data_IF_013204683735
#
_entry.id   IF_013204683735
#
_cell.length_a   1.000
_cell.length_b   1.000
_cell.length_c   1.000
_cell.angle_alpha   90.00
_cell.angle_beta   90.00
_cell.angle_gamma   90.00
#
_symmetry.space_group_name_H-M   'P 1'
#
loop_
_entity.id
_entity.type
_entity.pdbx_description
1 polymer ?
#
# COMPACT_ATOMS: atom_id res chain seq x y z
N UNK A 1 6.69 -19.06 2.44
CA UNK A 1 5.53 -19.04 1.64
C UNK A 1 4.15 -18.45 2.38
N UNK A 2 3.09 -18.30 2.41
CA UNK A 2 1.62 -18.25 3.28
C UNK A 2 0.65 -18.40 1.95
N UNK A 3 -0.03 -19.59 2.01
CA UNK A 3 -1.33 -19.58 1.25
C UNK A 3 -2.57 -19.69 2.01
N UNK A 4 -3.44 -18.79 1.58
CA UNK A 4 -5.09 -18.95 1.98
C UNK A 4 -5.88 -19.48 0.90
N UNK A 5 -6.61 -20.73 1.28
CA UNK A 5 -7.41 -21.55 0.34
C UNK A 5 -8.54 -21.45 0.89
N UNK A 6 -9.69 -20.49 0.71
CA UNK A 6 -11.00 -20.99 0.15
C UNK A 6 -11.16 -20.24 1.58
N UNK A 7 -10.77 -19.33 2.10
CA UNK A 7 -10.88 -18.68 3.41
C UNK A 7 -12.32 -17.87 3.89
N UNK A 8 -13.13 -18.58 4.78
CA UNK A 8 -14.65 -17.85 4.83
C UNK A 8 -14.38 -18.15 6.51
N UNK A 9 -14.43 -16.74 7.23
CA UNK A 9 -14.96 -16.72 8.34
C UNK A 9 -16.46 -16.11 8.33
N UNK A 10 -17.44 -16.52 9.43
CA UNK A 10 -18.86 -15.90 9.81
C UNK A 10 -18.90 -15.96 11.17
N UNK A 11 -19.73 -14.71 11.32
CA UNK A 11 -19.86 -14.23 13.17
C UNK A 11 -21.65 -14.01 12.83
N UNK A 12 -22.09 -15.01 13.79
CA UNK A 12 -23.56 -15.78 13.51
C UNK A 12 -24.25 -15.25 11.87
N UNK A 13 -24.52 -14.38 11.66
CA UNK A 13 -25.12 -14.38 10.69
C UNK A 13 -24.42 -13.98 9.34
N UNK A 14 -23.16 -12.69 10.04
CA UNK A 14 -22.73 -12.03 9.24
C UNK A 14 -21.05 -12.70 8.95
N UNK A 15 -21.10 -12.68 7.26
CA UNK A 15 -20.14 -13.35 6.77
C UNK A 15 -18.77 -12.00 6.94
N UNK A 16 -18.23 -12.57 7.32
CA UNK A 16 -17.09 -11.29 6.90
C UNK A 16 -15.81 -11.52 6.21
N UNK A 17 -15.69 -12.59 5.56
CA UNK A 17 -14.73 -13.11 5.11
C UNK A 17 -15.13 -14.31 4.08
N UNK A 18 -15.53 -14.36 2.86
CA UNK A 18 -16.10 -15.19 1.78
C UNK A 18 -15.61 -15.55 0.51
N UNK A 19 -14.96 -16.69 0.69
CA UNK A 19 -14.13 -17.22 -0.18
C UNK A 19 -12.58 -16.75 -0.79
N UNK A 20 -11.92 -16.62 0.11
CA UNK A 20 -10.93 -15.70 -0.10
C UNK A 20 -9.60 -16.66 -0.32
N UNK A 21 -9.06 -15.93 -1.46
CA UNK A 21 -7.81 -17.35 -1.95
C UNK A 21 -7.01 -16.34 -2.01
N UNK A 22 -5.59 -16.29 -1.36
CA UNK A 22 -4.42 -15.66 -1.82
C UNK A 22 -3.18 -15.95 -1.31
N UNK A 23 -2.07 -15.99 -1.86
CA UNK A 23 -0.68 -16.20 -2.27
C UNK A 23 0.25 -15.57 -1.66
N UNK A 24 1.06 -15.53 -1.15
CA UNK A 24 2.18 -14.30 -0.09
C UNK A 24 3.62 -15.39 -0.66
N UNK A 25 4.52 -14.87 -1.32
CA UNK A 25 5.26 -15.13 -1.56
C UNK A 25 6.68 -14.88 0.02
N UNK A 26 7.43 -15.71 0.17
CA UNK A 26 8.36 -15.74 0.98
C UNK A 26 9.34 -14.16 0.70
N UNK A 27 9.78 -13.38 1.71
CA UNK A 27 10.55 -12.25 1.88
C UNK A 27 9.66 -11.07 0.84
N UNK A 28 8.76 -11.22 0.35
CA UNK A 28 7.82 -10.20 -0.06
C UNK A 28 6.82 -9.06 0.78
N UNK A 29 6.64 -7.88 0.65
CA UNK A 29 5.89 -7.10 1.18
C UNK A 29 4.80 -7.12 0.44
N UNK A 30 3.46 -7.87 1.24
CA UNK A 30 1.97 -7.61 0.60
C UNK A 30 1.36 -6.95 1.13
N UNK A 31 0.53 -6.20 -0.07
CA UNK A 31 -0.81 -5.56 0.94
C UNK A 31 -1.75 -5.93 0.85
N UNK A 32 -2.57 -5.31 1.66
CA UNK A 32 -4.12 -5.47 1.73
C UNK A 32 -5.13 -4.05 2.07
N UNK A 33 -5.54 -4.21 1.07
CA UNK A 33 -6.33 -2.88 0.84
C UNK A 33 -7.99 -2.91 1.11
N UNK A 34 -8.63 -2.11 1.28
CA UNK A 34 -10.08 -2.15 1.47
C UNK A 34 -10.57 -1.23 2.42
N UNK A 35 -12.07 -0.55 2.51
CA UNK A 35 -12.35 0.32 3.27
C UNK A 35 -12.65 -0.43 4.56
N UNK A 36 -12.77 0.51 5.38
CA UNK A 36 -13.49 0.19 6.87
C UNK A 36 -14.65 -0.63 6.56
N UNK A 37 -14.24 -1.87 7.48
CA UNK A 37 -15.25 -3.22 7.55
C UNK A 37 -15.19 -4.17 6.60
N UNK A 38 -14.23 -4.17 5.13
CA UNK A 38 -14.03 -4.93 4.62
C UNK A 38 -13.56 -6.02 4.96
N UNK A 39 -13.25 -6.51 5.88
CA UNK A 39 -12.41 -7.90 6.21
C UNK A 39 -11.15 -8.14 6.36
N UNK A 40 -10.30 -6.89 6.22
CA UNK A 40 -8.88 -6.85 6.47
C UNK A 40 -8.50 -7.36 7.64
N UNK A 41 -9.01 -7.09 9.11
CA UNK A 41 -8.36 -7.21 10.24
C UNK A 41 -8.83 -8.70 10.62
N UNK A 42 -9.77 -8.70 9.87
CA UNK A 42 -10.37 -10.43 10.15
C UNK A 42 -9.45 -11.71 9.77
N UNK A 43 -9.15 -11.47 8.08
CA UNK A 43 -8.09 -11.60 7.29
C UNK A 43 -6.77 -12.40 8.11
N UNK A 44 -6.12 -11.02 8.58
CA UNK A 44 -5.16 -10.98 9.29
C UNK A 44 -5.19 -11.95 10.25
N UNK A 45 -6.37 -11.56 10.87
CA UNK A 45 -6.82 -12.59 12.59
C UNK A 45 -6.80 -13.85 12.03
N UNK A 46 -7.27 -14.44 10.76
CA UNK A 46 -7.22 -15.93 10.46
C UNK A 46 -5.99 -16.37 10.28
N UNK A 47 -4.76 -15.34 9.54
CA UNK A 47 -3.25 -15.90 9.07
C UNK A 47 -2.29 -16.37 10.61
N UNK A 48 -2.87 -15.55 11.76
CA UNK A 48 -2.15 -15.89 12.68
C UNK A 48 -2.66 -16.78 13.76
N UNK A 49 -4.13 -17.36 13.40
CA UNK A 49 -4.95 -17.88 13.93
C UNK A 49 -5.56 -17.70 15.09
N UNK A 50 -5.45 -16.24 15.51
CA UNK A 50 -6.44 -15.29 16.63
C UNK A 50 -7.86 -15.63 16.46
N UNK A 51 -8.24 -16.10 15.36
CA UNK A 51 -9.81 -15.93 14.94
C UNK A 51 -9.69 -17.36 13.96
N UNK A 52 -9.79 -18.39 13.79
CA UNK A 52 -9.54 -19.60 12.86
C UNK A 52 -11.14 -18.65 11.88
N UNK A 53 -10.38 -19.24 10.71
CA UNK A 53 -11.29 -19.63 9.57
C UNK A 53 -12.68 -20.23 9.83
N UNK A 54 -13.95 -20.25 9.08
CA UNK A 54 -14.99 -21.21 9.98
C UNK A 54 -14.43 -22.58 8.74
N UNK A 55 -14.12 -21.84 7.45
CA UNK A 55 -13.82 -22.84 6.16
C UNK A 55 -13.01 -22.33 5.57
N UNK A 56 -11.85 -23.49 4.78
CA UNK A 56 -10.97 -23.02 4.53
C UNK A 56 -9.82 -23.51 5.18
N UNK A 57 -8.44 -23.15 4.26
CA UNK A 57 -7.36 -23.58 4.49
C UNK A 57 -6.48 -22.62 4.67
N UNK A 58 -4.95 -22.80 5.83
CA UNK A 58 -4.36 -21.74 6.20
C UNK A 58 -2.69 -22.21 6.02
N UNK A 59 -2.23 -22.30 5.23
CA UNK A 59 -0.85 -22.92 4.99
C UNK A 59 0.09 -21.77 5.40
N UNK A 60 1.04 -21.90 6.39
CA UNK A 60 2.49 -21.67 6.83
C UNK A 60 3.47 -21.95 6.29
N UNK A 61 4.29 -21.88 5.26
CA UNK A 61 5.64 -22.70 5.13
C UNK A 61 5.06 -24.07 4.61
N UNK A 62 3.77 -24.28 4.58
CA UNK A 62 3.11 -25.74 4.09
C UNK A 62 3.08 -27.02 5.42
N UNK A 63 2.93 -25.81 6.07
CA UNK A 63 2.12 -26.31 7.22
C UNK A 63 0.56 -26.03 7.19
N UNK A 64 -0.44 -26.72 7.62
CA UNK A 64 -2.09 -26.26 7.67
C UNK A 64 -2.40 -25.96 9.56
N UNK A 65 -2.08 -24.84 9.23
CA UNK A 65 -2.07 -23.99 10.88
C UNK A 65 -3.91 -24.56 11.56
N UNK A 66 -4.86 -24.90 10.56
CA UNK A 66 -5.76 -25.16 11.43
C UNK A 66 -6.00 -26.61 11.54
N UNK A 67 -5.15 -27.89 11.32
CA UNK A 67 -4.82 -28.90 11.80
C UNK A 67 -3.93 -28.81 13.06
N UNK A 68 -3.50 -28.02 13.40
CA UNK A 68 -2.44 -27.98 14.45
C UNK A 68 -3.08 -28.10 15.97
N UNK A 69 -2.66 -28.73 16.93
CA UNK A 69 -2.40 -29.29 18.03
C UNK A 69 -2.76 -27.45 18.84
N UNK A 70 -3.10 -27.03 19.95
CA UNK A 70 -3.02 -25.93 20.34
C UNK A 70 -1.62 -25.82 20.81
N UNK A 71 -0.93 -26.70 21.61
CA UNK A 71 0.68 -26.70 21.65
C UNK A 71 1.37 -26.39 20.42
N UNK A 72 1.40 -26.95 19.58
CA UNK A 72 1.80 -27.28 18.26
C UNK A 72 1.16 -25.30 17.60
N UNK A 73 0.31 -24.71 17.70
CA UNK A 73 0.21 -23.60 17.09
C UNK A 73 0.40 -22.44 18.08
N UNK A 74 0.86 -22.95 19.28
CA UNK A 74 1.30 -21.76 20.35
C UNK A 74 2.67 -21.47 19.41
N UNK A 75 3.44 -22.97 19.32
CA UNK A 75 4.95 -22.75 19.04
C UNK A 75 4.96 -21.85 17.78
N UNK A 76 4.54 -22.39 16.88
CA UNK A 76 4.33 -22.00 15.19
C UNK A 76 3.74 -20.16 15.60
N UNK A 77 2.91 -19.76 16.43
CA UNK A 77 2.99 -18.25 16.73
C UNK A 77 4.12 -17.39 17.05
N UNK A 78 4.95 -18.15 17.50
CA UNK A 78 6.59 -17.57 17.82
C UNK A 78 7.05 -17.10 16.88
N UNK A 79 6.96 -17.65 15.49
CA UNK A 79 7.35 -17.96 13.95
C UNK A 79 6.79 -16.32 13.19
N UNK A 80 5.61 -15.76 14.06
CA UNK A 80 4.67 -14.85 13.44
C UNK A 80 4.76 -13.49 14.40
N UNK A 81 5.31 -12.54 13.86
CA UNK A 81 5.14 -10.77 14.65
C UNK A 81 3.95 -10.03 14.13
N UNK A 82 3.84 -9.28 14.82
CA UNK A 82 2.65 -8.58 14.40
C UNK A 82 2.34 -7.23 15.38
N UNK A 83 1.89 -6.21 14.49
CA UNK A 83 2.36 -4.65 14.84
C UNK A 83 1.17 -4.46 14.98
N UNK A 84 0.37 -3.75 16.42
CA UNK A 84 -0.70 -3.21 16.46
C UNK A 84 -0.97 -2.16 15.97
N UNK A 85 -2.30 -1.39 15.39
CA UNK A 85 -2.93 0.13 15.40
C UNK A 85 -2.46 0.83 15.96
N UNK A 86 -2.89 0.52 17.42
CA UNK A 86 -2.60 1.10 18.98
C UNK A 86 -1.20 0.87 19.43
N UNK A 87 0.00 0.24 18.99
CA UNK A 87 1.25 0.00 19.94
C UNK A 87 0.93 -1.15 20.87
N UNK A 88 -0.18 -1.17 21.31
CA UNK A 88 -0.19 -1.91 22.76
C UNK A 88 0.88 -2.33 23.42
N UNK A 89 1.67 -1.53 23.73
CA UNK A 89 2.84 -1.44 24.93
C UNK A 89 2.32 -1.62 26.18
N UNK A 90 3.42 -2.10 26.86
CA UNK A 90 2.88 -2.79 28.65
C UNK A 90 3.32 -1.65 29.23
N UNK A 91 2.83 -0.52 29.63
CA UNK A 91 3.10 0.51 30.26
C UNK A 91 3.39 0.41 31.68
N UNK A 92 3.85 -0.74 32.30
CA UNK A 92 4.56 -1.07 33.51
C UNK A 92 6.18 -1.02 33.22
N UNK A 93 6.30 -1.29 31.76
CA UNK A 93 8.02 -2.00 31.13
C UNK A 93 8.38 -0.74 30.54
N UNK A 94 9.82 -0.52 30.62
CA UNK A 94 10.25 0.12 29.86
C UNK A 94 10.57 -0.41 28.19
N UNK A 95 10.85 0.50 27.32
CA UNK A 95 10.88 -0.36 26.17
C UNK A 95 12.30 -1.30 26.23
N UNK A 96 13.36 -1.58 26.49
CA UNK A 96 14.13 -2.88 26.86
C UNK A 96 12.91 -3.87 27.17
N UNK A 97 12.25 -3.54 28.26
CA UNK A 97 11.14 -4.95 28.69
C UNK A 97 9.74 -5.19 28.28
N UNK A 98 9.23 -3.91 27.26
CA UNK A 98 8.48 -4.08 26.31
C UNK A 98 8.89 -5.06 24.86
N UNK A 99 10.70 -5.04 24.53
CA UNK A 99 11.06 -5.62 23.66
C UNK A 99 11.73 -7.22 24.36
N UNK A 100 11.70 -7.05 25.54
CA UNK A 100 12.28 -8.49 26.02
C UNK A 100 11.15 -9.99 26.14
N UNK A 101 9.67 -8.89 26.32
CA UNK A 101 8.35 -9.84 26.51
C UNK A 101 8.26 -11.16 25.67
N UNK A 102 8.63 -11.30 24.49
CA UNK A 102 8.27 -12.09 23.50
C UNK A 102 9.79 -13.61 23.93
N UNK A 103 10.69 -12.66 23.99
CA UNK A 103 12.11 -13.55 24.33
C UNK A 103 11.76 -13.93 25.42
N UNK A 104 10.82 -13.32 26.88
CA UNK A 104 10.66 -14.09 28.57
C UNK A 104 9.54 -15.20 28.16
N UNK A 105 8.96 -14.73 27.35
CA UNK A 105 7.92 -15.89 27.05
C UNK A 105 8.16 -17.29 26.47
N UNK A 106 9.16 -17.20 25.47
CA UNK A 106 10.19 -18.04 25.31
C UNK A 106 10.90 -18.45 25.80
N UNK A 107 11.08 -18.52 27.06
CA UNK A 107 12.36 -18.90 27.97
C UNK A 107 13.77 -18.78 27.27
N UNK A 108 13.79 -17.93 26.46
CA UNK A 108 15.14 -17.22 26.41
C UNK A 108 16.38 -17.12 26.88
N UNK A 109 17.18 -17.36 27.37
CA UNK A 109 18.59 -17.11 28.23
C UNK A 109 19.01 -15.74 28.31
N UNK A 110 18.84 -15.11 29.61
CA UNK A 110 18.81 -13.37 30.06
C UNK A 110 20.32 -13.25 29.44
N UNK A 111 21.46 -14.11 28.70
CA UNK A 111 22.63 -13.07 28.35
C UNK A 111 22.41 -12.95 27.01
N UNK A 112 21.22 -14.10 26.21
CA UNK A 112 20.74 -13.75 24.43
C UNK A 112 19.77 -12.73 24.58
N UNK A 113 18.77 -12.81 25.61
CA UNK A 113 17.88 -11.31 25.70
C UNK A 113 18.49 -9.93 25.37
N UNK A 114 19.83 -10.36 26.67
CA UNK A 114 20.53 -8.63 26.65
C UNK A 114 21.35 -8.57 25.18
N UNK A 115 21.39 -9.47 24.53
CA UNK A 115 22.23 -9.48 23.21
C UNK A 115 21.38 -9.04 22.29
N UNK A 116 19.70 -9.82 21.85
CA UNK A 116 19.00 -9.78 21.27
C UNK A 116 18.43 -7.99 20.72
N UNK A 117 18.66 -7.71 22.55
CA UNK A 117 17.78 -6.18 22.58
C UNK A 117 18.75 -5.38 22.17
N UNK A 118 20.01 -5.10 22.49
CA UNK A 118 20.59 -4.16 22.09
C UNK A 118 20.57 -4.31 20.77
N UNK A 119 20.97 -5.36 19.70
CA UNK A 119 20.72 -5.23 18.71
C UNK A 119 19.56 -4.99 17.81
N UNK A 120 18.18 -5.27 18.15
CA UNK A 120 16.98 -4.77 17.68
C UNK A 120 16.98 -3.02 18.03
N UNK A 121 17.58 -2.74 19.35
CA UNK A 121 17.56 -1.28 20.04
C UNK A 121 18.31 -0.52 19.13
N UNK A 122 19.43 -0.65 18.36
CA UNK A 122 19.90 0.20 17.20
C UNK A 122 18.94 -0.63 15.93
N UNK A 123 18.70 -1.03 15.21
CA UNK A 123 18.35 -1.34 14.11
C UNK A 123 16.56 -0.33 14.14
N UNK A 124 16.69 -0.26 15.19
CA UNK A 124 15.00 0.67 14.95
C UNK A 124 15.53 1.73 15.55
N UNK A 125 16.52 2.46 16.20
CA UNK A 125 17.18 3.55 16.38
C UNK A 125 16.65 4.08 17.59
N UNK A 126 16.74 3.33 18.50
CA UNK A 126 15.89 3.69 20.05
C UNK A 126 16.94 3.01 21.45
N UNK A 127 18.30 2.49 20.78
CA UNK A 127 19.36 2.36 21.84
C UNK A 127 19.28 3.64 23.43
N UNK A 128 19.05 4.67 23.15
CA UNK A 128 18.92 5.69 23.82
C UNK A 128 17.95 5.79 24.67
N UNK A 129 16.66 5.60 24.59
CA UNK A 129 15.39 5.06 24.91
C UNK A 129 15.39 3.69 25.79
N UNK A 130 16.40 2.85 25.71
CA UNK A 130 15.77 1.37 26.19
C UNK A 130 15.50 1.47 27.61
N UNK A 131 15.22 2.93 28.42
CA UNK A 131 15.29 2.44 30.13
C UNK A 131 13.73 3.56 30.49
N UNK A 132 13.59 4.22 29.38
CA UNK A 132 12.19 4.89 29.06
C UNK A 132 11.05 4.20 29.26
N UNK A 133 9.70 4.65 29.87
CA UNK A 133 8.44 4.03 29.23
C UNK A 133 7.54 4.74 28.25
N UNK A 134 6.86 4.08 28.22
CA UNK A 134 6.08 4.34 27.29
C UNK A 134 5.41 5.41 27.30
N UNK A 135 4.93 6.23 28.40
CA UNK A 135 4.78 7.29 28.68
C UNK A 135 5.37 8.79 28.07
N UNK A 136 6.41 8.47 28.27
CA UNK A 136 7.26 9.38 27.56
C UNK A 136 8.23 9.37 26.18
N UNK A 137 7.91 8.26 25.58
CA UNK A 137 7.69 8.36 24.17
C UNK A 137 6.60 9.19 22.77
N UNK A 138 7.41 9.34 22.20
CA UNK A 138 6.06 9.94 21.00
C UNK A 138 5.57 8.66 20.56
N UNK A 139 4.73 8.65 19.61
CA UNK A 139 3.93 8.01 18.55
C UNK A 139 5.12 7.54 18.05
N UNK A 140 5.68 7.97 17.19
CA UNK A 140 6.40 7.21 16.05
C UNK A 140 7.80 6.35 16.90
N UNK A 141 7.97 6.59 18.40
CA UNK A 141 8.61 5.78 19.04
C UNK A 141 8.46 4.72 19.77
N UNK A 142 7.04 4.95 20.11
CA UNK A 142 6.24 4.15 20.28
C UNK A 142 5.58 2.85 19.34
N UNK A 143 5.58 3.13 18.02
CA UNK A 143 5.87 2.34 17.02
C UNK A 143 6.73 1.34 16.76
N UNK A 144 7.58 2.53 16.68
CA UNK A 144 9.73 1.56 16.92
C UNK A 144 9.47 0.48 17.45
N UNK A 145 9.04 0.97 18.97
CA UNK A 145 9.01 0.06 19.87
C UNK A 145 8.51 -1.40 19.82
N UNK A 146 6.78 -1.38 19.53
CA UNK A 146 5.64 -2.06 19.12
C UNK A 146 6.62 -2.96 17.87
N UNK A 147 7.60 -2.39 16.35
CA UNK A 147 8.15 -3.52 15.62
C UNK A 147 9.13 -4.20 15.87
N UNK A 148 9.87 -3.40 17.07
CA UNK A 148 11.32 -4.21 17.41
C UNK A 148 10.78 -4.98 18.95
N UNK A 149 9.72 -5.03 19.19
CA UNK A 149 9.07 -6.23 20.35
C UNK A 149 8.28 -7.23 19.28
N UNK A 150 7.78 -6.99 17.69
CA UNK A 150 7.39 -8.02 16.76
C UNK A 150 8.44 -8.73 16.65
N UNK A 151 9.27 -8.07 16.07
CA UNK A 151 11.08 -9.44 15.20
C UNK A 151 11.60 -9.31 16.59
N UNK A 152 11.98 -9.38 17.14
CA UNK A 152 12.94 -9.83 18.25
C UNK A 152 12.85 -11.26 18.29
N UNK A 153 12.03 -11.52 18.10
CA UNK A 153 11.98 -13.47 18.29
C UNK A 153 12.33 -14.10 16.85
N UNK A 154 13.28 -13.28 16.01
CA UNK A 154 13.59 -13.65 14.61
C UNK A 154 12.29 -13.99 13.74
N UNK A 155 10.64 -13.68 13.60
CA UNK A 155 10.01 -13.93 12.74
C UNK A 155 9.88 -14.32 11.41
N UNK A 156 9.35 -15.45 10.52
CA UNK A 156 9.78 -15.34 9.36
C UNK A 156 8.26 -14.67 8.69
N UNK A 157 7.04 -14.41 9.26
CA UNK A 157 6.22 -13.52 9.21
C UNK A 157 6.34 -12.08 9.86
N UNK A 158 5.90 -11.25 9.40
CA UNK A 158 5.01 -9.79 10.22
C UNK A 158 4.04 -9.41 9.56
N UNK A 159 3.22 -9.12 10.76
CA UNK A 159 1.60 -8.78 10.47
C UNK A 159 1.53 -7.57 10.97
N UNK A 160 1.21 -6.93 10.09
CA UNK A 160 0.96 -5.11 10.11
C UNK A 160 -0.59 -4.61 9.94
N UNK A 161 -1.08 -4.20 11.50
CA UNK A 161 -2.80 -4.15 11.36
C UNK A 161 -2.74 -2.28 11.57
N UNK A 162 -2.87 -1.89 10.55
CA UNK A 162 -3.33 -0.63 10.27
C UNK A 162 -1.79 0.41 11.33
N UNK A 163 -1.09 0.08 11.33
CA UNK A 163 -0.02 0.42 12.34
C UNK A 163 0.67 1.82 11.89
N UNK A 164 -0.09 2.71 11.06
CA UNK A 164 0.57 4.24 10.79
C UNK A 164 -0.70 5.09 10.45
N UNK A 165 -1.44 4.26 10.71
CA UNK A 165 -3.01 4.93 10.86
C UNK A 165 -3.11 6.34 11.95
N UNK A 166 -2.37 6.05 13.12
CA UNK A 166 -2.14 6.93 13.96
C UNK A 166 -1.03 8.29 14.18
N UNK A 167 -0.12 8.10 12.88
CA UNK A 167 1.28 8.97 12.59
C UNK A 167 1.06 10.12 11.37
N UNK A 168 1.94 11.07 12.25
CA UNK A 168 2.08 11.69 10.91
C UNK A 168 2.71 11.80 10.09
N UNK A 169 2.51 12.04 8.99
CA UNK A 169 2.90 11.72 7.44
C UNK A 169 4.54 11.67 7.17
N UNK A 170 5.25 12.42 8.11
CA UNK A 170 7.07 12.20 8.23
C UNK A 170 7.39 10.73 8.94
N UNK A 171 6.43 10.64 10.13
CA UNK A 171 7.04 9.83 10.89
C UNK A 171 6.20 8.20 9.98
N UNK A 172 5.42 8.86 9.58
CA UNK A 172 4.99 7.36 8.77
C UNK A 172 6.11 6.96 7.40
N UNK A 173 6.36 8.01 6.63
CA UNK A 173 7.64 7.75 5.89
C UNK A 173 8.81 7.18 6.47
N UNK A 174 9.43 7.70 7.94
CA UNK A 174 10.34 6.95 8.42
C UNK A 174 9.91 5.40 9.27
N UNK A 175 8.55 5.37 9.58
CA UNK A 175 8.39 3.50 9.60
C UNK A 175 8.11 2.87 8.56
N UNK A 176 8.27 3.15 7.28
CA UNK A 176 8.04 2.71 6.23
C UNK A 176 9.01 2.33 5.60
N UNK A 177 10.12 3.27 6.00
CA UNK A 177 11.85 2.80 5.37
C UNK A 177 12.19 1.61 6.44
N UNK A 178 11.50 2.14 7.75
CA UNK A 178 12.29 0.99 8.37
C UNK A 178 11.74 -0.32 8.54
N UNK A 179 10.72 -0.68 8.01
CA UNK A 179 10.32 -1.56 7.77
C UNK A 179 10.57 -3.00 6.50
N UNK A 180 10.84 -1.82 5.01
CA UNK A 180 11.96 -2.01 3.95
C UNK A 180 13.21 -2.56 4.27
N UNK A 181 13.70 -1.58 5.26
CA UNK A 181 15.14 -2.47 5.64
C UNK A 181 15.33 -3.41 6.27
N UNK A 182 13.94 -3.26 7.30
CA UNK A 182 13.91 -5.03 7.88
C UNK A 182 13.55 -6.15 7.16
N UNK A 183 12.46 -6.03 6.01
CA UNK A 183 12.38 -6.99 5.13
C UNK A 183 13.38 -7.49 4.36
N UNK A 184 14.41 -6.62 3.86
CA UNK A 184 15.95 -6.52 3.25
C UNK A 184 17.01 -6.90 4.10
N UNK A 185 17.11 -6.91 5.12
CA UNK A 185 18.05 -7.31 6.19
C UNK A 185 17.45 -8.35 6.96
N UNK A 186 16.57 -9.29 7.34
CA UNK A 186 16.09 -10.21 8.06
C UNK A 186 15.26 -11.43 6.73
N UNK A 187 15.00 -10.66 5.74
CA UNK A 187 14.46 -11.48 5.00
C UNK A 187 12.79 -12.12 5.16
N UNK A 188 12.27 -11.32 5.83
CA UNK A 188 10.87 -11.67 6.98
C UNK A 188 10.05 -11.28 5.48
N UNK A 189 8.94 -12.17 5.62
CA UNK A 189 7.89 -11.99 4.96
C UNK A 189 6.79 -10.61 5.82
N UNK A 190 6.58 -9.68 4.91
CA UNK A 190 5.61 -8.38 5.76
C UNK A 190 4.13 -8.74 5.16
N UNK A 191 2.91 -8.70 5.86
CA UNK A 191 1.83 -8.75 5.24
C UNK A 191 0.93 -7.02 5.99
N UNK A 192 0.75 -6.28 5.35
CA UNK A 192 0.74 -4.77 5.56
C UNK A 192 -0.56 -4.73 5.45
N UNK A 193 -2.04 -4.43 6.38
CA UNK A 193 -3.18 -4.26 6.48
C UNK A 193 -3.19 -2.29 6.55
N UNK A 194 -4.17 -1.78 5.31
CA UNK A 194 -4.08 -0.27 5.77
C UNK A 194 -5.20 -0.05 5.07
N UNK A 195 -5.77 1.16 5.11
CA UNK A 195 -7.06 1.67 4.24
C UNK A 195 -6.08 2.92 3.15
N UNK A 196 -4.83 2.72 3.30
CA UNK A 196 -4.07 4.17 2.73
C UNK A 196 -3.00 3.60 1.56
N UNK A 197 -3.64 3.84 0.28
CA UNK A 197 -3.16 3.77 -1.09
C UNK A 197 -2.06 4.02 -1.04
N UNK A 198 -1.20 5.10 -0.55
CA UNK A 198 -0.09 5.93 -0.36
C UNK A 198 0.64 5.22 0.21
N UNK A 199 0.18 4.56 1.30
CA UNK A 199 1.21 3.85 2.14
C UNK A 199 1.38 1.86 1.24
N UNK A 200 0.66 1.96 0.48
CA UNK A 200 0.43 0.65 -0.41
C UNK A 200 2.03 0.98 -1.63
N UNK A 201 1.26 2.45 -1.84
CA UNK A 201 2.62 2.82 -3.13
C UNK A 201 3.66 2.83 -2.47
N UNK A 202 4.11 3.14 -1.86
CA UNK A 202 5.24 3.07 -0.92
C UNK A 202 6.11 1.96 -0.88
N UNK A 203 5.24 1.18 -0.07
CA UNK A 203 6.04 -0.36 0.61
C UNK A 203 5.79 -1.83 -0.25
N UNK A 204 4.63 -1.96 -0.80
CA UNK A 204 4.09 -3.34 -1.33
C UNK A 204 4.60 -3.52 -2.61
N UNK A 205 4.71 -4.79 -2.62
CA UNK A 205 5.47 -5.08 -4.33
C UNK A 205 4.35 -5.93 -4.86
N UNK A 206 2.85 -6.32 -3.63
CA UNK A 206 1.96 -6.77 -4.25
C UNK A 206 1.12 -6.07 -3.46
N UNK A 207 -0.36 -5.94 -3.84
CA UNK A 207 -1.57 -5.99 -2.85
C UNK A 207 -2.69 -6.80 -3.40
N UNK A 208 -3.29 -7.15 -2.93
CA UNK A 208 -5.39 -7.51 -2.81
C UNK A 208 -6.32 -6.05 -2.27
N UNK A 209 -7.03 -6.12 -2.89
CA UNK A 209 -8.13 -5.19 -2.69
C UNK A 209 -9.16 -5.97 -2.29
N UNK A 210 -9.91 -5.75 -1.09
CA UNK A 210 -10.41 -6.43 -0.26
C UNK A 210 -11.89 -5.48 -0.05
N UNK A 211 -13.52 -5.72 -0.62
CA UNK A 211 -14.55 -5.48 -0.76
C UNK A 211 -15.59 -6.69 -0.02
N UNK A 212 -16.23 -6.10 0.58
CA UNK A 212 -17.08 -7.21 1.26
C UNK A 212 -16.86 -8.41 1.78
N UNK A 213 -15.36 -8.83 2.56
CA UNK A 213 -15.04 -10.11 2.58
C UNK A 213 -14.33 -10.51 1.54
N UNK A 214 -14.10 -10.38 0.36
CA UNK A 214 -13.58 -10.95 -0.90
C UNK A 214 -12.79 -10.01 -1.54
N UNK A 215 -11.75 -10.87 -2.07
CA UNK A 215 -10.65 -10.23 -2.94
C UNK A 215 -11.59 -9.86 -3.91
N UNK A 216 -11.39 -8.97 -4.90
CA UNK A 216 -12.02 -7.80 -6.11
C UNK A 216 -11.10 -7.91 -7.07
N UNK A 217 -9.68 -7.58 -6.60
CA UNK A 217 -8.66 -7.73 -7.79
C UNK A 217 -7.27 -7.78 -6.93
N UNK A 218 -6.33 -8.37 -7.29
CA UNK A 218 -5.02 -8.86 -6.91
C UNK A 218 -3.98 -8.60 -8.23
N UNK A 219 -3.12 -7.96 -7.93
CA UNK A 219 -1.73 -7.65 -8.67
C UNK A 219 -0.09 -7.23 -8.42
N UNK A 220 0.33 -6.91 -9.04
CA UNK A 220 1.73 -6.31 -8.46
C UNK A 220 1.05 -4.73 -8.58
N UNK A 221 1.76 -3.98 -7.55
CA UNK A 221 1.33 -2.59 -6.99
C UNK A 221 1.36 -1.61 -8.49
N UNK A 222 1.79 -1.66 -9.36
CA UNK A 222 2.40 -0.73 -10.69
C UNK A 222 1.22 -1.25 -11.27
N UNK A 223 0.87 -2.35 -11.46
CA UNK A 223 -0.05 -2.54 -12.29
C UNK A 223 -1.57 -2.35 -12.01
N UNK A 224 -1.48 -2.45 -10.55
CA UNK A 224 -2.95 -2.04 -9.80
C UNK A 224 -3.22 -0.73 -10.13
N UNK A 225 -1.71 0.13 -9.88
CA UNK A 225 -2.00 1.59 -9.97
C UNK A 225 -2.32 2.03 -11.06
N UNK A 226 -2.13 1.17 -12.62
CA UNK A 226 -1.86 1.98 -13.73
C UNK A 226 -2.83 1.23 -14.70
N UNK A 227 -3.53 -0.01 -14.17
CA UNK A 227 -4.74 0.14 -15.01
C UNK A 227 -6.26 -1.00 -13.79
N UNK A 228 -6.15 -0.30 -12.99
CA UNK A 228 -7.12 -0.53 -12.31
C UNK A 228 -8.35 -0.97 -13.11
N UNK A 229 -9.02 -2.05 -12.79
CA UNK A 229 -10.40 -2.78 -13.75
C UNK A 229 -11.61 -2.41 -12.59
N UNK A 230 -11.55 -2.41 -11.56
CA UNK A 230 -12.97 -2.20 -10.63
C UNK A 230 -13.14 -0.95 -10.42
N UNK A 231 -14.43 -0.97 -9.80
CA UNK A 231 -14.76 0.63 -9.46
C UNK A 231 -14.14 1.10 -8.18
N UNK A 232 -14.07 -0.05 -7.03
CA UNK A 232 -13.47 0.73 -6.05
C UNK A 232 -11.78 1.32 -5.92
N UNK A 233 -11.53 -0.27 -6.62
CA UNK A 233 -9.93 0.18 -6.98
C UNK A 233 -9.41 1.61 -7.70
N UNK A 234 -10.26 2.04 -9.06
CA UNK A 234 -10.43 3.21 -10.09
C UNK A 234 -10.39 4.36 -8.43
N UNK A 235 -11.21 3.95 -7.86
CA UNK A 235 -11.41 5.62 -6.63
C UNK A 235 -10.23 5.46 -6.24
N UNK A 236 -9.90 4.11 -5.10
CA UNK A 236 -8.30 4.24 -4.15
C UNK A 236 -7.49 4.94 -5.37
N UNK A 237 -7.03 4.26 -6.30
CA UNK A 237 -6.23 5.13 -6.94
C UNK A 237 -5.85 6.34 -7.17
N UNK A 238 -7.15 7.42 -7.35
CA UNK A 238 -7.96 8.23 -7.82
C UNK A 238 -7.47 9.41 -7.27
N UNK A 239 -7.89 8.81 -5.47
CA UNK A 239 -7.41 9.54 -4.70
C UNK A 239 -5.92 9.95 -4.40
N UNK A 240 -4.86 9.17 -4.73
CA UNK A 240 -3.61 8.91 -5.24
C UNK A 240 -3.05 10.06 -5.66
N UNK A 241 -3.41 8.90 -6.83
CA UNK A 241 -3.52 9.38 -8.13
C UNK A 241 -3.80 11.23 -9.07
N UNK A 242 -4.49 11.70 -8.14
CA UNK A 242 -5.09 13.16 -8.82
C UNK A 242 -5.82 12.85 -10.09
N UNK A 243 -6.63 11.48 -9.93
CA UNK A 243 -7.16 11.09 -11.41
C UNK A 243 -8.48 11.98 -11.38
N UNK A 244 -9.11 12.68 -10.89
CA UNK A 244 -9.67 13.41 -10.61
C UNK A 244 -9.08 14.92 -11.65
N UNK A 245 -10.19 15.85 -12.44
CA UNK A 245 -9.09 17.28 -12.59
C UNK A 245 -8.89 17.78 -11.48
N UNK A 246 -7.87 18.11 -11.42
CA UNK A 246 -7.63 18.69 -10.16
C UNK A 246 -8.37 19.97 -9.63
N UNK A 247 -8.42 19.86 -8.24
CA UNK A 247 -9.53 21.00 -7.60
C UNK A 247 -8.60 22.79 -7.99
N UNK A 248 -7.54 22.86 -8.91
CA UNK A 248 -7.46 24.29 -9.11
C UNK A 248 -7.81 24.36 -10.51
N UNK A 249 -8.53 23.26 -11.35
CA UNK A 249 -8.98 23.50 -12.11
C UNK A 249 -10.18 23.13 -12.21
N UNK A 250 -11.22 23.30 -11.07
CA UNK A 250 -12.48 23.48 -10.89
C UNK A 250 -13.18 24.44 -11.30
N UNK A 251 -12.22 25.66 -11.44
CA UNK A 251 -13.03 27.04 -11.99
C UNK A 251 -12.97 26.98 -13.55
N UNK A 252 -12.51 26.34 -14.41
CA UNK A 252 -12.58 25.99 -15.49
C UNK A 252 -13.98 25.24 -16.11
N UNK A 253 -14.63 25.89 -16.69
CA UNK A 253 -16.34 25.94 -17.27
C UNK A 253 -15.80 25.03 -18.45
N UNK A 254 -16.07 23.30 -18.12
CA UNK A 254 -15.09 22.48 -19.34
C UNK A 254 -16.31 21.62 -19.80
N UNK A 255 -16.92 21.94 -20.98
CA UNK A 255 -18.10 21.30 -21.21
C UNK A 255 -17.82 20.46 -21.68
N UNK A 256 -18.83 19.45 -22.21
CA UNK A 256 -18.45 18.26 -22.78
C UNK A 256 -18.42 18.28 -24.34
N UNK A 257 -19.01 18.83 -24.98
CA UNK A 257 -19.29 18.93 -26.38
C UNK A 257 -18.73 20.65 -26.75
N UNK A 258 -18.45 20.59 -27.84
CA UNK A 258 -17.70 21.83 -28.59
C UNK A 258 -18.72 22.90 -28.90
N UNK A 259 -18.95 23.92 -28.49
CA UNK A 259 -19.77 24.75 -28.52
C UNK A 259 -19.07 25.73 -29.37
N UNK A 260 -18.02 26.19 -30.08
CA UNK A 260 -17.68 27.07 -30.77
C UNK A 260 -16.45 26.51 -31.12
N UNK A 261 -15.89 26.84 -32.78
CA UNK A 261 -14.98 26.67 -33.41
C UNK A 261 -13.84 27.15 -32.76
N UNK A 262 -13.38 27.77 -31.81
CA UNK A 262 -12.42 28.62 -31.18
C UNK A 262 -12.36 27.60 -29.95
N UNK A 263 -12.73 26.89 -29.50
CA UNK A 263 -13.19 26.19 -27.79
C UNK A 263 -11.59 25.27 -28.20
N UNK A 264 -11.31 25.25 -26.98
CA UNK A 264 -9.84 24.64 -26.66
C UNK A 264 -10.13 23.09 -26.26
N UNK A 265 -9.71 22.28 -26.84
CA UNK A 265 -9.66 20.82 -26.13
C UNK A 265 -8.81 20.24 -24.85
N UNK A 266 -9.53 20.22 -23.85
CA UNK A 266 -9.00 19.59 -23.00
C UNK A 266 -8.43 17.91 -22.84
N UNK A 267 -7.26 17.88 -22.74
CA UNK A 267 -6.73 16.25 -22.75
C UNK A 267 -6.05 15.91 -21.64
N UNK A 268 -6.39 14.87 -21.23
CA UNK A 268 -5.49 13.90 -19.54
C UNK A 268 -4.72 12.85 -20.43
N UNK A 269 -3.37 13.29 -20.47
CA UNK A 269 -2.42 12.36 -20.98
C UNK A 269 -1.68 11.90 -19.83
N UNK A 270 -2.10 9.96 -19.47
CA UNK A 270 -1.17 9.59 -18.63
C UNK A 270 -0.24 8.52 -19.37
N UNK A 271 0.75 8.56 -18.62
CA UNK A 271 1.98 7.97 -19.38
C UNK A 271 2.68 6.81 -18.31
N UNK A 272 3.17 6.00 -18.49
CA UNK A 272 4.35 5.35 -17.43
C UNK A 272 5.63 4.72 -18.22
N UNK A 273 6.82 4.74 -17.33
CA UNK A 273 7.78 4.18 -17.52
C UNK A 273 9.06 5.03 -18.43
N UNK A 274 9.45 4.51 -19.13
CA UNK A 274 10.14 5.18 -20.15
C UNK A 274 9.65 6.12 -21.03
N UNK A 275 8.20 6.42 -21.46
CA UNK A 275 7.75 7.03 -22.08
C UNK A 275 7.24 8.51 -21.85
N UNK A 276 7.27 8.35 -20.19
CA UNK A 276 7.63 9.90 -19.74
C UNK A 276 9.12 10.28 -19.85
N UNK A 277 9.80 9.94 -20.47
CA UNK A 277 11.03 10.91 -20.89
C UNK A 277 10.66 11.26 -22.70
N UNK A 278 9.54 10.47 -22.95
CA UNK A 278 9.20 11.44 -24.92
C UNK A 278 8.71 12.38 -24.48
N UNK A 279 9.21 13.66 -25.43
CA UNK A 279 9.27 14.92 -25.85
C UNK A 279 7.60 14.90 -26.32
N UNK A 280 6.56 14.42 -25.61
CA UNK A 280 4.89 14.33 -26.44
C UNK A 280 4.46 15.75 -26.42
N UNK A 281 4.71 16.56 -25.98
CA UNK A 281 4.29 18.23 -25.78
C UNK A 281 4.73 18.67 -26.99
N UNK A 282 6.55 18.30 -27.04
CA UNK A 282 7.42 18.84 -27.85
C UNK A 282 6.41 18.52 -29.70
N UNK A 283 6.35 17.42 -29.28
CA UNK A 283 6.33 16.93 -30.88
C UNK A 283 4.63 17.06 -31.40
N UNK A 284 3.23 17.02 -30.34
CA UNK A 284 2.15 17.83 -30.48
C UNK A 284 2.56 19.55 -31.31
N UNK A 285 3.49 20.48 -30.91
CA UNK A 285 3.53 21.50 -30.86
C UNK A 285 4.19 21.38 -32.37
N UNK A 286 5.55 20.65 -32.55
CA UNK A 286 6.55 20.88 -33.84
C UNK A 286 5.53 20.12 -35.08
N UNK A 287 5.01 18.97 -35.07
CA UNK A 287 4.46 17.81 -35.81
C UNK A 287 3.58 18.47 -36.32
N UNK A 288 2.55 18.58 -35.17
CA UNK A 288 1.37 19.18 -35.85
C UNK A 288 0.80 19.78 -35.83
N UNK A 289 1.36 21.02 -35.39
CA UNK A 289 1.37 22.70 -35.75
C UNK A 289 0.32 22.65 -34.44
N UNK A 290 0.47 22.22 -33.45
CA UNK A 290 -0.97 22.91 -32.39
C UNK A 290 -0.47 23.59 -30.98
N UNK A 291 -1.05 24.47 -31.14
CA UNK A 291 -0.81 25.18 -29.50
C UNK A 291 -0.99 24.89 -28.87
N UNK A 292 -0.49 24.35 -28.07
CA UNK A 292 -0.64 23.97 -26.01
C UNK A 292 -0.21 24.51 -24.97
N UNK A 293 -1.11 24.34 -24.54
CA UNK A 293 -0.97 24.70 -23.30
C UNK A 293 -1.02 23.84 -21.91
N UNK A 294 0.43 23.74 -20.72
CA UNK A 294 -0.05 22.86 -19.65
C UNK A 294 -0.69 23.75 -18.50
N UNK A 295 -2.11 23.00 -18.47
CA UNK A 295 -2.94 23.51 -16.95
C UNK A 295 -2.81 22.62 -15.84
N UNK A 296 -2.04 21.13 -15.75
CA UNK A 296 -1.78 20.92 -15.10
C UNK A 296 -0.84 19.56 -14.99
N UNK A 297 0.15 19.05 -14.16
CA UNK A 297 1.17 18.37 -14.71
C UNK A 297 2.07 17.72 -13.39
N UNK A 298 1.95 16.61 -13.07
CA UNK A 298 2.33 15.67 -12.00
C UNK A 298 3.32 15.24 -12.78
N UNK A 299 4.71 13.96 -12.18
CA UNK A 299 5.28 12.83 -12.39
C UNK A 299 5.41 12.42 -10.80
N UNK A 300 5.18 10.89 -10.54
CA UNK A 300 5.37 10.49 -9.39
C UNK A 300 6.49 8.88 -9.67
N UNK A 301 6.62 8.17 -8.66
CA UNK A 301 7.53 6.83 -8.73
C UNK A 301 6.62 6.30 -8.14
N UNK A 302 6.18 4.78 -8.68
CA UNK A 302 6.29 3.37 -8.07
C UNK A 302 6.90 2.78 -7.96
N UNK A 303 7.81 2.03 -6.67
CA UNK A 303 9.49 1.14 -7.21
C UNK A 303 9.81 1.46 -8.48
N UNK A 304 10.11 2.67 -8.53
CA UNK A 304 11.12 3.14 -9.87
C UNK A 304 10.55 3.19 -11.10
N UNK A 305 9.18 2.98 -10.89
CA UNK A 305 8.66 3.30 -12.19
C UNK A 305 7.99 4.65 -12.42
N UNK A 306 8.50 5.26 -13.48
CA UNK A 306 7.54 7.04 -13.29
C UNK A 306 6.03 6.69 -13.88
N UNK A 307 5.91 7.41 -13.28
CA UNK A 307 4.11 7.79 -13.86
C UNK A 307 4.10 9.42 -13.85
N UNK A 308 3.59 9.23 -14.97
CA UNK A 308 3.14 11.31 -15.04
C UNK A 308 1.90 11.22 -15.36
N UNK A 309 1.09 12.42 -15.17
CA UNK A 309 -0.24 13.03 -15.93
C UNK A 309 -0.09 14.08 -16.65
N UNK A 310 -0.58 14.74 -17.62
CA UNK A 310 -0.40 16.04 -17.64
C UNK A 310 -1.85 16.18 -18.08
N UNK A 311 -2.63 17.40 -17.75
CA UNK A 311 -3.74 17.91 -18.17
C UNK A 311 -3.36 18.94 -19.12
N UNK A 312 -3.74 19.25 -20.23
CA UNK A 312 -3.05 19.89 -21.44
C UNK A 312 -4.68 20.93 -22.08
N UNK A 313 -4.53 21.69 -22.68
CA UNK A 313 -5.23 22.38 -23.69
C UNK A 313 -4.59 22.23 -24.83
N UNK A 314 -5.33 21.83 -26.14
CA UNK A 314 -4.70 21.86 -27.54
C UNK A 314 -6.09 22.88 -28.30
N UNK A 315 -4.98 23.67 -29.28
CA UNK A 315 -5.63 24.26 -30.50
C UNK A 315 -5.08 23.73 -31.71
N UNK A 316 -5.55 24.05 -32.85
CA UNK A 316 -4.97 23.62 -34.21
C UNK A 316 -6.60 23.81 -35.41
N UNK A 317 -6.18 23.30 -36.26
CA UNK A 317 -7.19 23.12 -37.53
C UNK A 317 -7.26 21.85 -37.20
N UNK A 318 -8.72 21.22 -37.65
CA UNK A 318 -9.25 19.76 -37.08
C UNK A 318 -8.76 18.97 -38.15
N UNK A 319 -7.89 18.59 -39.14
CA UNK A 319 -7.03 18.08 -39.34
C UNK A 319 -5.65 17.43 -38.96
N UNK A 320 -5.13 18.68 -38.15
CA UNK A 320 -4.39 18.09 -37.82
C UNK A 320 -4.34 17.68 -36.31
N UNK A 321 -5.51 18.17 -35.71
CA UNK A 321 -6.13 17.74 -34.52
C UNK A 321 -6.56 15.93 -34.15
N UNK A 322 -7.33 15.79 -34.77
CA UNK A 322 -7.29 14.61 -35.59
C UNK A 322 -5.94 13.51 -35.82
N UNK A 323 -5.12 14.26 -36.47
CA UNK A 323 -3.94 12.94 -37.20
C UNK A 323 -2.97 13.28 -35.38
N UNK A 324 -3.24 14.42 -33.94
CA UNK A 324 -2.48 14.05 -33.48
C UNK A 324 -3.19 13.57 -32.30
N UNK A 325 -4.52 13.38 -31.92
CA UNK A 325 -5.06 11.97 -31.40
C UNK A 325 -5.14 11.19 -31.92
N UNK A 326 -5.02 10.01 -32.88
CA UNK A 326 -4.28 9.49 -33.47
C UNK A 326 -3.41 8.64 -33.05
N UNK A 327 -2.27 9.82 -33.56
CA UNK A 327 -0.97 9.38 -33.35
C UNK A 327 -1.03 9.10 -31.63
N UNK A 328 -1.82 9.54 -30.81
CA UNK A 328 -1.74 9.76 -29.02
C UNK A 328 -2.04 8.54 -28.80
N UNK A 329 -3.26 8.12 -29.45
CA UNK A 329 -3.69 6.81 -29.33
C UNK A 329 -2.76 5.70 -29.82
N UNK A 330 -1.86 5.92 -30.46
CA UNK A 330 -0.98 4.74 -31.10
C UNK A 330 0.75 4.76 -30.06
N UNK A 331 0.58 5.81 -29.20
CA UNK A 331 1.79 5.48 -28.39
C UNK A 331 1.33 4.88 -26.83
N UNK A 332 2.44 4.03 -26.40
CA UNK A 332 1.64 3.53 -25.01
C UNK A 332 1.37 4.33 -23.82
N UNK A 333 1.04 5.30 -24.28
CA UNK A 333 -0.26 6.48 -22.89
C UNK A 333 -1.36 5.78 -23.15
N UNK A 334 -2.28 6.87 -21.91
CA UNK A 334 -3.43 6.87 -21.98
C UNK A 334 -4.26 8.30 -22.70
N UNK A 335 -4.83 8.41 -23.35
CA UNK A 335 -5.18 9.62 -24.00
C UNK A 335 -6.51 9.76 -23.56
N UNK A 336 -7.37 10.82 -22.86
CA UNK A 336 -8.78 10.73 -22.63
C UNK A 336 -9.17 12.37 -22.81
N UNK A 337 -10.00 12.84 -23.93
CA UNK A 337 -10.59 13.63 -24.26
C UNK A 337 -11.45 14.51 -22.40
N UNK A 338 -11.10 15.05 -21.89
CA UNK A 338 -12.23 15.62 -20.57
C UNK A 338 -13.08 16.52 -20.69
N UNK A 339 -13.00 16.97 -22.11
CA UNK A 339 -14.03 18.21 -22.49
C UNK A 339 -13.88 19.51 -23.58
N UNK A 340 -14.35 20.52 -23.11
CA UNK A 340 -13.74 21.69 -23.79
C UNK A 340 -14.22 23.17 -23.78
N UNK A 341 -13.00 23.99 -23.35
CA UNK A 341 -12.84 25.56 -22.46
C UNK A 341 -12.88 26.39 -23.92
N UNK A 342 -14.07 27.41 -23.76
CA UNK A 342 -14.23 28.71 -24.51
C UNK A 342 -12.78 29.31 -24.25
N UNK A 343 -12.10 30.01 -25.24
CA UNK A 343 -11.05 30.04 -25.71
C UNK A 343 -12.04 31.88 -25.49
N UNK A 344 -11.03 32.55 -24.48
CA UNK A 344 -11.10 34.13 -23.80
C UNK A 344 -10.29 34.75 -23.86
#
# INVERSE_FOLDING_TARGET
MIELKHITKVYGNFKALDDVSVTIRDGEIYGIVGQSGAGKSTLVRCINMLEPPTTGEVLINGKDMMKLSKAELRSERKGIGMIFQHFNLLSSRTVAGNIAFPLELANVPKAEQKKRIDDILDMVGLTEYKDKYPAQLSGGQKQRVGIARAIVSNPSVLLSDEATSALDPETVKSILQLLKDINKKLGITIIMITHQMEVIKEIAERVAVIEHGRIIEEGSVVDLFTNPQTPTLKKFVGSVMSSEVPEQLSHMDIHADKENADDQTVLSLSFRGDVANEPIIANLIKKYNLDVSILYGSIDYIQNVSFGRLIITIIGDDSDMQEALSHLKSLPITSEVLGYVSSH
#
